data_IF_175145498777
#
_entry.id   IF_175145498777
#
_cell.length_a   1.000
_cell.length_b   1.000
_cell.length_c   1.000
_cell.angle_alpha   90.00
_cell.angle_beta   90.00
_cell.angle_gamma   90.00
#
_symmetry.space_group_name_H-M   'P 1'
#
loop_
_entity.id
_entity.type
_entity.pdbx_description
1 polymer ?
#
# COMPACT_ATOMS: atom_id res chain seq x y z
N UNK A 1 29.54 -27.42 -8.92
CA UNK A 1 28.10 -28.05 -9.35
C UNK A 1 27.69 -28.13 -8.06
N UNK A 2 27.97 -28.65 -6.37
CA UNK A 2 26.99 -29.11 -5.54
C UNK A 2 26.72 -27.60 -4.83
N UNK A 3 27.30 -26.92 -4.72
CA UNK A 3 27.68 -25.60 -4.03
C UNK A 3 26.23 -24.62 -5.11
N UNK A 4 25.90 -24.75 -6.24
CA UNK A 4 25.28 -23.88 -6.75
C UNK A 4 24.12 -24.72 -7.17
N UNK A 5 23.61 -26.02 -6.90
CA UNK A 5 22.42 -26.42 -6.55
C UNK A 5 21.95 -25.96 -5.06
N UNK A 6 22.59 -25.82 -4.41
CA UNK A 6 22.31 -25.31 -3.00
C UNK A 6 21.83 -23.87 -2.78
N UNK A 7 22.41 -23.06 -3.69
CA UNK A 7 22.04 -21.80 -3.71
C UNK A 7 20.89 -21.46 -4.54
N UNK A 8 20.62 -22.49 -5.59
CA UNK A 8 18.96 -22.82 -6.11
C UNK A 8 18.26 -22.94 -5.30
N UNK A 9 18.46 -23.97 -4.94
CA UNK A 9 17.02 -24.29 -3.48
C UNK A 9 17.02 -23.28 -2.54
N UNK A 10 18.16 -22.33 -2.17
CA UNK A 10 18.16 -21.59 -1.05
C UNK A 10 17.16 -20.56 -1.53
N UNK A 11 17.50 -19.99 -2.66
CA UNK A 11 16.44 -19.03 -3.53
C UNK A 11 15.17 -19.18 -3.85
N UNK A 12 15.14 -20.16 -4.14
CA UNK A 12 13.22 -20.64 -4.54
C UNK A 12 12.41 -20.96 -3.16
N UNK A 13 13.35 -21.57 -2.14
CA UNK A 13 12.52 -21.64 -0.88
C UNK A 13 12.55 -20.30 -0.06
N UNK A 14 14.06 -19.14 -0.23
CA UNK A 14 13.46 -17.65 -0.23
C UNK A 14 12.13 -17.21 -0.81
N UNK A 15 12.12 -17.41 -2.05
CA UNK A 15 10.78 -16.88 -2.52
C UNK A 15 9.53 -17.73 -2.53
N UNK A 16 9.23 -18.94 -2.44
CA UNK A 16 8.19 -19.63 -1.71
C UNK A 16 7.79 -18.75 0.15
N UNK A 17 8.67 -19.09 0.27
CA UNK A 17 8.26 -18.64 1.59
C UNK A 17 8.43 -17.03 2.58
N UNK A 18 8.36 -16.65 1.20
CA UNK A 18 8.70 -14.44 1.34
C UNK A 18 7.22 -14.46 1.93
N UNK A 19 6.29 -14.28 2.40
CA UNK A 19 5.39 -13.61 2.83
C UNK A 19 4.93 -12.18 2.24
N UNK A 20 3.68 -12.17 1.95
CA UNK A 20 3.63 -10.95 1.71
C UNK A 20 2.92 -9.81 3.09
N UNK A 21 3.64 -8.68 2.46
CA UNK A 21 4.16 -7.30 3.78
C UNK A 21 2.61 -6.91 3.51
N UNK A 22 1.73 -7.45 5.36
CA UNK A 22 0.90 -6.66 5.51
C UNK A 22 1.26 -5.56 6.60
N UNK A 23 0.80 -4.11 5.63
CA UNK A 23 1.15 -3.09 6.84
C UNK A 23 0.45 -1.80 6.62
N UNK A 24 0.08 -1.26 7.50
CA UNK A 24 -1.04 -0.82 7.61
C UNK A 24 -0.21 1.27 6.77
N UNK A 25 -1.12 1.11 5.65
CA UNK A 25 -0.55 2.17 4.97
C UNK A 25 -1.11 3.53 5.22
N UNK A 26 -0.77 4.91 5.71
CA UNK A 26 -1.40 5.78 6.20
C UNK A 26 -1.13 6.74 5.58
N UNK A 27 -2.47 7.21 4.88
CA UNK A 27 -2.66 8.27 3.74
C UNK A 27 -3.27 9.07 4.45
N UNK A 28 -2.61 10.67 3.85
CA UNK A 28 -3.11 11.84 4.55
C UNK A 28 -3.76 12.77 3.33
N UNK A 29 -5.09 13.56 3.13
CA UNK A 29 -5.70 14.02 2.73
C UNK A 29 -6.15 14.89 3.11
N UNK A 30 -4.94 16.47 2.66
CA UNK A 30 -5.45 18.04 2.78
C UNK A 30 -6.08 18.30 2.05
N UNK A 31 -6.59 19.23 2.52
CA UNK A 31 -7.48 20.43 1.88
C UNK A 31 -8.56 21.11 2.71
N UNK A 32 -9.10 22.37 2.61
CA UNK A 32 -10.37 23.17 3.34
C UNK A 32 -11.55 22.32 3.32
N UNK A 33 -10.93 22.09 4.92
CA UNK A 33 -12.22 21.51 5.44
C UNK A 33 -13.08 21.77 6.36
N UNK A 34 -13.07 23.18 6.35
CA UNK A 34 -13.88 24.00 7.25
C UNK A 34 -13.65 25.90 6.60
N UNK A 35 -13.91 26.43 6.32
CA UNK A 35 -14.42 27.46 6.01
C UNK A 35 -15.47 28.04 4.51
N UNK A 36 -15.35 29.04 3.79
CA UNK A 36 -16.04 28.93 2.85
C UNK A 36 -15.71 28.28 2.52
N UNK A 37 -14.12 27.62 1.98
CA UNK A 37 -13.65 26.56 0.70
C UNK A 37 -13.99 24.83 1.11
N UNK A 38 -15.26 24.71 2.54
CA UNK A 38 -15.22 23.84 2.76
C UNK A 38 -16.03 22.75 2.24
N UNK A 39 -16.44 22.82 1.03
CA UNK A 39 -17.28 22.44 -0.10
C UNK A 39 -16.23 21.80 -1.37
N UNK A 40 -15.57 22.46 -1.77
CA UNK A 40 -13.97 21.48 -2.01
C UNK A 40 -13.26 20.75 -1.32
N UNK A 41 -12.61 20.67 -0.29
CA UNK A 41 -12.47 19.89 0.90
C UNK A 41 -12.92 18.91 1.17
N UNK A 42 -14.66 18.77 0.82
CA UNK A 42 -15.29 17.51 1.23
C UNK A 42 -15.27 16.69 0.00
N UNK A 43 -15.17 17.48 -1.31
CA UNK A 43 -15.22 16.62 -2.57
C UNK A 43 -13.90 15.87 -2.27
N UNK A 44 -12.43 16.30 -1.63
CA UNK A 44 -11.10 16.03 -2.08
C UNK A 44 -11.48 14.44 -0.93
N UNK A 45 -11.79 14.97 0.32
CA UNK A 45 -12.19 13.92 1.57
C UNK A 45 -12.94 12.58 0.48
N UNK A 46 -14.09 12.65 -0.26
CA UNK A 46 -14.84 11.91 -0.12
C UNK A 46 -14.02 11.23 -1.64
N UNK A 47 -13.50 11.69 -2.34
CA UNK A 47 -12.97 10.83 -3.51
C UNK A 47 -11.43 10.34 -2.68
N UNK A 48 -11.26 10.26 -1.80
CA UNK A 48 -10.22 9.60 -1.30
C UNK A 48 -10.53 8.92 -0.38
N UNK A 49 -11.69 8.54 -0.22
CA UNK A 49 -12.46 7.15 0.52
C UNK A 49 -12.66 6.64 -0.20
N UNK A 50 -13.27 6.94 -1.00
CA UNK A 50 -13.73 5.79 -2.42
C UNK A 50 -12.50 5.47 -3.34
N UNK A 51 -11.48 6.05 -3.42
CA UNK A 51 -10.24 5.52 -4.23
C UNK A 51 -9.72 4.10 -2.90
N UNK A 52 -9.89 4.71 -1.63
CA UNK A 52 -9.17 3.92 -0.35
C UNK A 52 -10.45 2.63 -0.77
N UNK A 53 -12.13 2.36 -0.78
CA UNK A 53 -12.72 1.34 -1.03
C UNK A 53 -12.23 0.51 -2.32
N UNK A 54 -12.31 1.50 -3.41
CA UNK A 54 -11.73 0.47 -4.44
C UNK A 54 -10.20 -0.15 -4.13
N UNK A 55 -9.37 -0.43 -3.75
CA UNK A 55 -8.07 -0.97 -3.88
C UNK A 55 -8.26 -2.32 -2.68
#
# INVERSE_FOLDING_TARGET
MKKSLLSAVALTAFIAFSGSAWADILIGVAGPITGPNAAFGAQLQKGAEQAVADI
#
